data_IF_716006815454
#
_entry.id   IF_716006815454
#
_cell.length_a   1.000
_cell.length_b   1.000
_cell.length_c   1.000
_cell.angle_alpha   90.00
_cell.angle_beta   90.00
_cell.angle_gamma   90.00
#
_symmetry.space_group_name_H-M   'P 1'
#
loop_
_entity.id
_entity.type
_entity.pdbx_description
1 polymer ?
#
# COMPACT_ATOMS: atom_id res chain seq x y z
N UNK A 1 -4.89 -12.22 -4.51
CA UNK A 1 -4.91 -12.12 -3.16
C UNK A 1 -5.60 -10.33 -3.19
N UNK A 2 -4.70 -9.37 -3.19
CA UNK A 2 -4.98 -8.22 -2.98
C UNK A 2 -6.15 -7.75 -3.43
N UNK A 3 -6.35 -7.99 -5.29
CA UNK A 3 -7.51 -7.83 -5.79
C UNK A 3 -8.58 -8.30 -6.09
N UNK A 4 -8.79 -9.36 -5.33
CA UNK A 4 -10.14 -9.78 -4.31
C UNK A 4 -10.44 -8.64 -3.53
N UNK A 5 -9.90 -8.44 -3.14
CA UNK A 5 -9.98 -8.15 -1.32
C UNK A 5 -10.56 -6.32 -1.90
N UNK A 6 -9.62 -5.92 -3.20
CA UNK A 6 -9.76 -4.59 -3.41
C UNK A 6 -11.26 -4.64 -4.48
N UNK A 7 -12.09 -5.94 -5.07
CA UNK A 7 -12.99 -5.89 -5.59
C UNK A 7 -14.52 -6.35 -4.07
N UNK A 8 -13.75 -6.82 -2.66
CA UNK A 8 -14.78 -7.19 -1.88
C UNK A 8 -14.88 -5.96 -0.83
N UNK A 9 -14.02 -5.30 -0.76
CA UNK A 9 -13.96 -3.92 0.16
C UNK A 9 -15.37 -2.75 0.15
N UNK A 10 -15.23 -2.91 -1.36
CA UNK A 10 -15.86 -1.39 -1.36
C UNK A 10 -17.39 -2.02 -1.09
N UNK A 11 -17.89 -3.10 -1.67
CA UNK A 11 -19.52 -3.76 -1.21
C UNK A 11 -19.61 -4.23 0.00
N UNK A 12 -18.48 -4.25 1.51
CA UNK A 12 -18.81 -4.34 2.67
C UNK A 12 -19.87 -4.17 3.21
N UNK A 13 -20.27 -2.51 2.81
CA UNK A 13 -21.41 -1.99 3.40
C UNK A 13 -22.92 -2.88 2.75
N UNK A 14 -22.67 -3.04 1.58
CA UNK A 14 -23.92 -3.79 0.62
C UNK A 14 -24.13 -5.51 0.53
N UNK A 15 -23.53 -5.55 1.77
CA UNK A 15 -23.77 -7.02 1.85
C UNK A 15 -24.97 -7.80 2.66
N UNK A 16 -25.86 -5.95 3.27
CA UNK A 16 -26.91 -6.90 4.18
C UNK A 16 -26.70 -7.52 5.76
N UNK A 17 -25.18 -7.32 5.86
CA UNK A 17 -24.65 -7.38 7.29
C UNK A 17 -24.98 -6.49 8.44
N UNK A 18 -25.14 -7.08 9.59
CA UNK A 18 -25.14 -5.98 10.73
C UNK A 18 -23.82 -5.16 11.03
N UNK A 19 -24.15 -3.98 11.39
CA UNK A 19 -22.79 -2.49 10.87
C UNK A 19 -21.84 -3.23 11.72
N UNK A 20 -21.45 -3.60 12.73
CA UNK A 20 -20.87 -4.94 13.67
C UNK A 20 -19.89 -5.56 13.02
N UNK A 21 -20.71 -6.17 12.04
CA UNK A 21 -20.03 -7.64 11.43
C UNK A 21 -19.53 -7.12 10.18
N UNK A 22 -20.33 -6.00 9.33
CA UNK A 22 -19.87 -5.37 8.28
C UNK A 22 -18.02 -3.90 8.70
N UNK A 23 -18.13 -3.70 10.04
CA UNK A 23 -17.00 -3.33 10.53
C UNK A 23 -15.51 -4.28 10.35
N UNK A 24 -15.97 -5.60 11.62
CA UNK A 24 -15.04 -6.73 11.29
C UNK A 24 -14.77 -6.85 10.07
N UNK A 25 -15.22 -7.03 9.30
CA UNK A 25 -15.11 -7.72 7.89
C UNK A 25 -14.41 -6.42 7.08
N UNK A 26 -14.37 -5.61 7.35
CA UNK A 26 -14.09 -4.30 6.39
C UNK A 26 -12.52 -4.26 7.33
N UNK A 27 -12.03 -4.10 8.36
CA UNK A 27 -11.11 -4.37 9.50
C UNK A 27 -9.82 -5.24 8.51
N UNK A 28 -10.77 -6.62 8.93
CA UNK A 28 -9.77 -7.72 8.54
C UNK A 28 -9.84 -7.82 7.18
N UNK A 29 -10.26 -7.19 6.12
CA UNK A 29 -10.16 -7.16 4.43
C UNK A 29 -8.76 -6.53 4.48
N UNK A 30 -9.38 -4.94 5.23
CA UNK A 30 -8.12 -3.91 4.80
C UNK A 30 -6.85 -4.72 5.60
N UNK A 31 -6.47 -5.04 6.63
CA UNK A 31 -5.33 -5.92 7.10
C UNK A 31 -4.64 -6.99 6.38
N UNK A 32 -5.88 -7.87 5.43
CA UNK A 32 -5.34 -8.90 4.07
C UNK A 32 -5.00 -7.94 2.88
N UNK A 33 -5.17 -6.55 2.65
CA UNK A 33 -4.96 -5.57 1.95
C UNK A 33 -3.46 -5.10 1.98
N UNK A 34 -3.25 -4.98 3.00
CA UNK A 34 -1.92 -4.08 3.44
C UNK A 34 -1.34 -4.86 3.65
N UNK A 35 -1.20 -6.56 4.16
CA UNK A 35 -0.24 -7.29 3.87
C UNK A 35 0.00 -8.09 2.97
N UNK A 36 -0.57 -7.87 1.78
CA UNK A 36 -0.42 -8.76 0.41
C UNK A 36 0.24 -7.44 -0.85
N UNK A 37 0.09 -6.07 -0.55
CA UNK A 37 0.65 -5.24 -1.07
C UNK A 37 1.75 -4.95 -0.20
N UNK A 38 2.03 -5.23 1.20
CA UNK A 38 3.49 -5.28 1.48
C UNK A 38 4.47 -6.75 1.20
N UNK A 39 3.98 -7.31 1.03
CA UNK A 39 4.14 -8.78 0.73
C UNK A 39 5.16 -8.28 -0.75
N UNK A 40 4.14 -8.06 -1.18
CA UNK A 40 4.25 -8.02 -2.81
C UNK A 40 5.37 -7.05 -3.36
N UNK A 41 5.34 -5.91 -2.60
CA UNK A 41 6.04 -4.68 -2.84
C UNK A 41 7.44 -4.81 -2.77
N UNK A 42 7.93 -6.02 -1.44
CA UNK A 42 9.40 -6.43 -1.31
C UNK A 42 10.12 -7.19 -2.43
N UNK A 43 9.71 -7.98 -3.18
CA UNK A 43 10.44 -8.72 -4.24
C UNK A 43 10.11 -7.54 -5.84
N UNK A 44 9.31 -6.77 -5.74
CA UNK A 44 9.37 -5.75 -6.91
C UNK A 44 10.91 -5.43 -6.55
N UNK A 45 10.63 -4.62 -5.39
CA UNK A 45 11.81 -3.51 -5.12
C UNK A 45 13.76 -4.43 -5.42
N UNK A 46 13.58 -5.85 -4.58
CA UNK A 46 14.42 -6.61 -5.39
C UNK A 46 15.00 -6.40 -6.52
N UNK A 47 13.54 -7.13 -7.43
CA UNK A 47 13.75 -7.24 -8.89
C UNK A 47 14.39 -6.27 -9.94
N UNK A 48 14.11 -4.35 -8.74
CA UNK A 48 14.68 -3.21 -9.45
C UNK A 48 16.67 -3.23 -9.36
N UNK A 49 16.53 -3.76 -8.27
CA UNK A 49 17.71 -3.76 -7.80
C UNK A 49 18.36 -4.98 -8.64
N UNK A 50 18.10 -5.48 -8.62
CA UNK A 50 18.77 -6.70 -9.50
C UNK A 50 18.98 -6.80 -10.86
N UNK A 51 17.92 -5.94 -11.63
CA UNK A 51 18.27 -5.40 -13.09
C UNK A 51 19.14 -4.85 -13.36
N UNK A 52 19.58 -3.56 -12.26
CA UNK A 52 20.27 -2.73 -12.52
C UNK A 52 21.63 -2.57 -11.94
N UNK A 53 22.66 -2.24 -12.80
CA UNK A 53 24.18 -1.94 -12.56
C UNK A 53 24.07 -1.42 -11.20
N UNK A 54 25.55 -1.40 -10.18
CA UNK A 54 25.33 -1.02 -9.03
C UNK A 54 25.48 0.95 -9.11
N UNK A 55 26.04 1.17 -10.13
CA UNK A 55 25.86 2.61 -10.39
C UNK A 55 24.67 3.10 -10.45
N UNK A 56 24.03 2.65 -11.46
CA UNK A 56 22.72 3.01 -11.66
C UNK A 56 21.78 2.76 -10.82
N UNK A 57 22.08 1.93 -9.40
CA UNK A 57 20.70 1.48 -8.55
C UNK A 57 20.00 2.60 -7.68
N UNK A 58 20.70 3.78 -7.48
CA UNK A 58 20.27 5.11 -7.03
C UNK A 58 19.44 5.23 -8.08
N UNK A 59 19.64 5.98 -8.99
CA UNK A 59 18.90 6.27 -9.85
C UNK A 59 17.58 5.46 -10.37
N UNK A 60 17.57 4.11 -10.40
CA UNK A 60 16.47 3.47 -10.65
C UNK A 60 15.58 3.26 -9.58
N UNK A 61 16.07 3.46 -8.56
CA UNK A 61 15.26 3.66 -6.96
C UNK A 61 14.64 4.88 -6.37
N UNK A 62 15.12 5.78 -7.01
CA UNK A 62 14.68 7.45 -7.13
C UNK A 62 13.40 7.85 -8.16
N UNK A 63 13.64 6.78 -9.56
CA UNK A 63 12.93 6.47 -10.37
C UNK A 63 11.55 5.97 -10.19
N UNK A 64 12.01 4.45 -9.11
CA UNK A 64 10.69 3.87 -9.19
C UNK A 64 10.08 4.91 -7.70
N UNK A 65 10.54 5.60 -7.02
CA UNK A 65 9.41 6.38 -5.87
C UNK A 65 8.99 7.74 -6.70
N UNK A 66 9.47 7.52 -7.35
CA UNK A 66 8.92 9.17 -8.11
C UNK A 66 7.54 8.77 -8.95
N UNK A 67 8.09 7.00 -9.33
CA UNK A 67 6.36 6.72 -10.25
C UNK A 67 5.77 6.46 -8.87
N UNK A 68 5.71 5.88 -8.05
CA UNK A 68 4.82 5.47 -6.97
C UNK A 68 4.07 6.51 -6.62
N UNK A 69 4.95 7.71 -6.19
CA UNK A 69 4.38 9.16 -5.19
C UNK A 69 3.57 9.60 -6.66
N UNK A 70 3.89 9.51 -7.86
CA UNK A 70 2.80 10.18 -8.64
C UNK A 70 1.78 9.04 -9.09
N UNK A 71 1.52 7.56 -8.81
CA UNK A 71 0.81 6.70 -8.92
C UNK A 71 -0.52 7.33 -7.82
N UNK A 72 0.23 7.69 -6.32
CA UNK A 72 -0.21 8.07 -5.20
C UNK A 72 -1.22 9.24 -5.46
N UNK A 73 -1.13 9.95 -6.07
CA UNK A 73 -1.43 11.03 -6.29
C UNK A 73 -2.44 11.34 -7.41
N UNK A 74 -2.59 9.81 -8.55
CA UNK A 74 -3.35 9.02 -9.27
C UNK A 74 -4.47 9.11 -8.60
N UNK A 75 -4.62 8.13 -8.05
CA UNK A 75 -5.33 7.54 -6.87
C UNK A 75 -5.91 8.01 -6.05
N UNK A 76 -5.55 9.25 -5.48
CA UNK A 76 -6.28 9.99 -4.72
C UNK A 76 -7.56 11.41 -5.84
N UNK A 77 -6.88 11.45 -7.22
CA UNK A 77 -8.23 12.31 -8.14
C UNK A 77 -8.64 11.41 -8.54
N UNK A 78 -8.78 10.34 -8.81
CA UNK A 78 -9.94 9.27 -9.45
C UNK A 78 -11.10 9.44 -9.06
N UNK A 79 -11.36 9.50 -7.56
CA UNK A 79 -12.88 9.76 -7.19
C UNK A 79 -13.53 10.93 -8.04
N UNK A 80 -12.29 12.11 -7.66
CA UNK A 80 -13.06 13.36 -8.32
C UNK A 80 -13.07 13.29 -10.04
N UNK A 81 -11.83 12.55 -10.52
CA UNK A 81 -12.41 12.83 -12.12
C UNK A 81 -13.84 11.87 -12.14
N UNK A 82 -13.66 10.73 -11.87
CA UNK A 82 -15.45 10.32 -11.80
C UNK A 82 -16.55 10.95 -11.43
N UNK A 83 -16.25 12.05 -10.22
CA UNK A 83 -17.54 12.74 -10.34
C UNK A 83 -17.43 13.79 -11.44
N UNK A 84 -16.24 14.43 -11.86
CA UNK A 84 -16.42 14.96 -13.36
C UNK A 84 -17.47 14.57 -14.24
N UNK A 85 -17.28 13.06 -14.43
CA UNK A 85 -18.00 12.66 -15.67
C UNK A 85 -19.26 12.78 -15.26
N UNK A 86 -20.07 12.80 -13.80
CA UNK A 86 -21.24 13.09 -13.94
C UNK A 86 -21.67 11.49 -12.83
N UNK A 87 -20.69 10.80 -12.64
CA UNK A 87 -21.14 9.85 -11.42
C UNK A 87 -20.89 10.27 -9.86
N UNK A 88 -22.06 9.91 -9.50
CA UNK A 88 -22.39 10.34 -7.91
C UNK A 88 -21.03 9.78 -6.79
N UNK A 89 -20.56 10.98 -5.91
CA UNK A 89 -19.77 11.44 -4.93
C UNK A 89 -20.65 11.15 -3.55
N UNK A 90 -21.87 10.93 -3.67
CA UNK A 90 -22.76 11.09 -2.43
C UNK A 90 -23.82 9.89 -2.52
N UNK A 91 -23.25 9.11 -1.04
CA UNK A 91 -24.11 8.34 -1.25
C UNK A 91 -25.12 8.10 0.02
N UNK A 92 -25.82 7.25 0.46
CA UNK A 92 -26.64 7.24 1.98
C UNK A 92 -25.52 6.89 2.80
N UNK A 93 -25.56 6.98 4.21
CA UNK A 93 -24.61 6.44 5.54
C UNK A 93 -24.45 4.97 5.12
N UNK A 94 -23.53 4.40 5.49
CA UNK A 94 -23.21 3.26 5.27
C UNK A 94 -23.08 2.26 4.35
N UNK A 95 -23.26 3.45 2.79
CA UNK A 95 -22.71 2.95 1.44
C UNK A 95 -21.64 3.63 1.21
N UNK A 96 -20.83 3.01 0.44
CA UNK A 96 -19.50 3.64 -0.40
C UNK A 96 -19.98 4.18 -1.66
N UNK A 97 -19.52 5.47 -2.51
CA UNK A 97 -19.86 6.03 -3.20
C UNK A 97 -19.47 5.52 -4.53
N UNK A 98 -20.37 5.31 -5.02
CA UNK A 98 -19.90 4.95 -7.02
C UNK A 98 -19.00 5.28 -7.34
N UNK A 99 -18.28 6.60 -7.42
CA UNK A 99 -17.25 6.87 -7.93
C UNK A 99 -15.89 6.09 -6.98
N UNK A 100 -15.85 6.00 -5.89
CA UNK A 100 -14.96 5.30 -5.21
C UNK A 100 -15.11 3.76 -5.73
N UNK A 101 -16.34 2.72 -5.82
CA UNK A 101 -16.38 1.17 -6.16
C UNK A 101 -15.43 1.22 -7.30
N UNK A 102 -16.42 2.30 -8.28
CA UNK A 102 -15.11 2.38 -9.35
C UNK A 102 -14.07 2.63 -9.67
N UNK A 103 -13.58 3.47 -8.82
CA UNK A 103 -11.89 3.86 -8.70
C UNK A 103 -10.55 2.48 -8.27
N UNK A 104 -12.13 1.96 -7.10
CA UNK A 104 -11.39 0.27 -6.72
C UNK A 104 -11.34 -0.35 -7.87
N UNK A 105 -12.06 -0.92 -8.79
CA UNK A 105 -12.22 -1.95 -9.29
C UNK A 105 -11.38 -1.46 -10.68
N UNK A 106 -11.25 -0.06 -11.29
CA UNK A 106 -10.41 0.11 -12.25
C UNK A 106 -8.64 -0.30 -11.85
N UNK A 107 -8.37 0.59 -10.49
CA UNK A 107 -7.30 0.42 -9.83
C UNK A 107 -6.57 -1.64 -9.62
N UNK A 108 -7.88 -1.65 -9.48
CA UNK A 108 -7.58 -3.02 -9.28
C UNK A 108 -7.08 -4.23 -11.04
N UNK A 109 -8.21 -3.66 -12.01
CA UNK A 109 -7.98 -4.07 -13.34
C UNK A 109 -6.46 -3.77 -13.72
N UNK A 110 -6.24 -2.46 -13.56
CA UNK A 110 -4.50 -1.60 -13.52
C UNK A 110 -3.81 -2.63 -13.38
N UNK A 111 -3.81 -3.01 -12.11
CA UNK A 111 -3.09 -3.87 -11.07
C UNK A 111 -2.58 -5.02 -11.57
N UNK A 112 -3.75 -6.08 -11.78
CA UNK A 112 -3.95 -6.85 -12.73
C UNK A 112 -3.00 -6.99 -14.12
N UNK A 113 -2.93 -6.13 -14.91
CA UNK A 113 -2.88 -5.59 -16.28
C UNK A 113 -1.00 -5.31 -16.38
N UNK A 114 -0.56 -4.56 -14.75
CA UNK A 114 0.34 -4.60 -14.88
C UNK A 114 1.25 -5.46 -14.26
N UNK A 115 0.66 -6.27 -13.46
CA UNK A 115 1.23 -7.89 -12.89
C UNK A 115 1.72 -8.58 -14.20
N UNK A 116 0.43 -9.02 -15.02
CA UNK A 116 0.80 -9.68 -16.29
C UNK A 116 1.78 -9.09 -17.23
N UNK A 117 1.61 -7.91 -17.42
CA UNK A 117 2.83 -7.16 -18.75
C UNK A 117 4.49 -7.41 -17.59
N UNK A 118 4.25 -7.29 -16.35
CA UNK A 118 5.63 -7.80 -15.76
C UNK A 118 6.22 -9.26 -15.86
N UNK A 119 5.18 -9.94 -15.64
CA UNK A 119 5.80 -11.14 -15.55
C UNK A 119 5.65 -11.78 -17.43
N UNK A 120 5.39 -11.32 -18.58
CA UNK A 120 5.18 -11.76 -19.48
C UNK A 120 6.93 -11.17 -19.65
N UNK A 121 6.61 -9.81 -19.83
CA UNK A 121 7.93 -9.09 -20.14
C UNK A 121 9.93 -9.34 -19.67
N UNK A 122 9.36 -9.03 -18.16
CA UNK A 122 10.56 -9.10 -17.35
C UNK A 122 11.38 -10.59 -17.12
N UNK A 123 12.25 -11.30 -17.51
CA UNK A 123 13.04 -12.69 -17.38
C UNK A 123 14.12 -12.21 -16.29
N UNK A 124 13.77 -12.78 -15.32
CA UNK A 124 14.43 -12.73 -14.38
C UNK A 124 15.69 -13.53 -14.46
N UNK A 125 17.15 -12.85 -14.06
CA UNK A 125 18.58 -13.92 -14.48
C UNK A 125 18.45 -15.16 -13.55
N UNK A 126 19.01 -16.29 -13.93
CA UNK A 126 18.57 -17.39 -13.23
C UNK A 126 19.79 -17.19 -11.88
N UNK A 127 19.31 -17.91 -11.20
CA UNK A 127 20.60 -17.77 -9.62
C UNK A 127 22.02 -18.27 -9.90
N UNK A 128 21.97 -19.13 -10.85
CA UNK A 128 23.46 -19.36 -11.10
C UNK A 128 24.36 -18.30 -11.97
N UNK A 129 23.74 -17.57 -12.96
CA UNK A 129 24.05 -16.92 -13.64
C UNK A 129 24.20 -15.46 -12.57
N UNK A 130 23.18 -15.25 -11.90
CA UNK A 130 23.44 -14.08 -10.93
C UNK A 130 24.29 -14.13 -9.92
N UNK A 131 24.93 -15.26 -9.62
CA UNK A 131 25.63 -15.44 -8.55
C UNK A 131 27.38 -15.39 -9.21
N UNK A 132 27.28 -15.81 -10.47
CA UNK A 132 28.62 -15.79 -11.33
C UNK A 132 29.07 -14.04 -11.67
N UNK A 133 27.82 -13.18 -12.00
CA UNK A 133 27.71 -12.26 -12.41
C UNK A 133 28.30 -10.72 -11.50
N UNK A 134 27.66 -11.22 -10.10
CA UNK A 134 28.01 -10.73 -8.86
C UNK A 134 29.20 -11.41 -7.76
N UNK A 135 29.98 -12.03 -8.95
CA UNK A 135 30.90 -12.45 -7.68
C UNK A 135 30.72 -13.23 -6.42
N UNK A 136 29.41 -13.82 -6.79
CA UNK A 136 28.71 -14.10 -5.04
C UNK A 136 29.72 -15.44 -4.84
N UNK A 137 30.55 -15.17 -3.65
CA UNK A 137 31.08 -16.49 -3.45
C UNK A 137 29.87 -17.16 -2.64
N UNK A 138 29.43 -18.60 -2.96
CA UNK A 138 28.47 -19.31 -2.39
C UNK A 138 29.31 -19.61 -0.94
N UNK A 139 28.72 -19.06 0.25
CA UNK A 139 28.87 -19.57 1.44
C UNK A 139 27.77 -20.61 1.74
N UNK A 140 28.28 -21.64 1.79
CA UNK A 140 28.14 -23.22 1.71
C UNK A 140 27.01 -23.30 2.87
N UNK A 141 27.03 -22.07 3.84
CA UNK A 141 25.95 -21.97 4.95
C UNK A 141 24.56 -21.35 5.20
N UNK A 142 24.09 -21.24 4.11
CA UNK A 142 22.94 -20.60 4.16
C UNK A 142 21.50 -21.09 4.13
N UNK A 143 22.14 -22.69 4.58
CA UNK A 143 20.94 -23.59 4.93
C UNK A 143 20.04 -23.41 5.86
N UNK A 144 19.52 -22.80 6.34
CA UNK A 144 18.00 -23.05 7.79
C UNK A 144 19.23 -22.26 8.58
N UNK A 145 19.06 -20.51 8.01
CA UNK A 145 19.31 -20.03 9.66
C UNK A 145 17.88 -19.20 10.33
N UNK A 146 17.40 -19.92 11.24
CA UNK A 146 16.29 -19.43 11.90
C UNK A 146 16.03 -18.19 11.83
N UNK A 147 15.30 -17.30 12.26
CA UNK A 147 15.12 -15.90 12.17
C UNK A 147 15.22 -15.60 13.44
N UNK A 148 15.21 -15.92 14.74
CA UNK A 148 15.82 -15.74 15.91
C UNK A 148 17.38 -15.83 15.93
N UNK A 149 18.37 -16.36 15.34
CA UNK A 149 19.55 -16.29 15.53
C UNK A 149 20.11 -14.94 14.27
N UNK A 150 19.05 -15.05 13.28
CA UNK A 150 19.65 -13.80 12.39
C UNK A 150 19.55 -12.90 13.27
N UNK A 151 18.18 -12.36 13.56
CA UNK A 151 18.52 -11.74 14.48
C UNK A 151 19.12 -10.91 15.76
N UNK A 152 19.49 -11.97 16.47
CA UNK A 152 20.34 -12.58 17.58
C UNK A 152 22.07 -11.73 16.72
N UNK A 153 22.11 -12.41 15.80
CA UNK A 153 23.84 -11.99 15.27
C UNK A 153 23.24 -10.37 14.45
N UNK A 154 22.32 -9.71 14.46
CA UNK A 154 22.12 -8.98 13.63
C UNK A 154 23.38 -7.71 14.03
N UNK A 155 23.60 -6.80 13.30
CA UNK A 155 24.72 -5.63 13.18
C UNK A 155 24.27 -4.77 14.57
N UNK A 156 24.72 -3.85 15.47
CA UNK A 156 24.02 -3.01 16.50
C UNK A 156 23.50 -2.17 15.87
N UNK A 157 24.06 -1.83 14.45
CA UNK A 157 23.47 -0.46 13.64
C UNK A 157 21.95 -1.05 12.59
N UNK A 158 22.01 -1.96 12.94
CA UNK A 158 20.42 -1.98 12.25
C UNK A 158 19.41 -2.09 13.39
N UNK A 159 19.36 -2.36 15.12
CA UNK A 159 18.69 -2.13 15.69
C UNK A 159 18.39 -0.30 16.18
N UNK A 160 19.78 0.15 15.99
CA UNK A 160 19.39 1.65 16.12
C UNK A 160 18.86 2.33 15.07
N UNK A 161 18.88 1.59 13.25
CA UNK A 161 18.37 1.94 12.33
C UNK A 161 16.56 1.90 12.77
N UNK A 162 16.38 0.34 13.12
CA UNK A 162 14.87 -0.37 13.51
C UNK A 162 14.21 0.97 14.53
N UNK A 163 15.21 1.66 15.44
CA UNK A 163 14.43 2.59 16.36
C UNK A 163 13.84 3.93 15.88
N UNK A 164 14.87 4.35 14.99
CA UNK A 164 14.74 5.37 14.43
C UNK A 164 13.36 5.62 13.60
N UNK A 165 13.38 3.98 12.54
CA UNK A 165 12.61 3.95 11.75
C UNK A 165 11.01 3.73 12.49
N UNK A 166 10.95 2.88 13.88
CA UNK A 166 9.99 2.83 14.86
C UNK A 166 8.98 4.43 15.07
N UNK A 167 10.29 5.43 15.24
CA UNK A 167 10.02 6.62 15.97
C UNK A 167 9.20 7.33 14.43
N UNK A 168 9.97 7.31 13.31
CA UNK A 168 9.69 8.07 12.31
C UNK A 168 8.19 7.62 11.73
N UNK A 169 7.91 6.05 11.80
CA UNK A 169 6.28 5.87 11.43
C UNK A 169 5.10 6.21 12.57
N UNK A 170 6.06 6.43 13.77
CA UNK A 170 4.82 7.10 14.77
C UNK A 170 4.64 8.47 14.38
N UNK A 171 5.50 9.16 14.29
CA UNK A 171 5.16 10.37 13.78
C UNK A 171 4.34 10.63 12.85
N UNK A 172 4.71 9.32 11.50
CA UNK A 172 3.93 9.86 10.49
C UNK A 172 2.59 9.05 10.30
N UNK A 173 2.21 7.80 11.28
CA UNK A 173 1.02 7.70 11.55
C UNK A 173 0.06 8.80 12.08
N UNK A 174 0.42 9.78 12.97
CA UNK A 174 0.06 10.12 14.12
C UNK A 174 -0.05 11.98 12.48
N UNK A 175 0.69 12.12 11.60
CA UNK A 175 0.26 13.07 10.78
C UNK A 175 -0.55 12.80 10.37
N UNK A 176 -0.68 11.80 9.75
CA UNK A 176 -2.08 11.12 8.48
C UNK A 176 -3.39 11.23 9.23
N UNK A 177 -3.17 10.88 10.06
CA UNK A 177 -4.49 10.61 10.81
C UNK A 177 -4.97 11.72 11.38
N UNK A 178 -4.55 13.06 11.59
CA UNK A 178 -4.53 14.30 12.23
C UNK A 178 -4.83 15.39 11.10
N UNK A 179 -3.83 15.38 10.12
CA UNK A 179 -3.99 16.37 8.73
C UNK A 179 -5.21 16.63 8.09
N UNK A 180 -6.03 15.88 8.06
CA UNK A 180 -7.85 16.17 7.48
C UNK A 180 -8.67 16.81 8.64
N UNK A 181 -8.59 16.60 9.46
CA UNK A 181 -9.07 17.03 10.59
C UNK A 181 -8.63 18.49 10.88
N UNK A 182 -7.69 18.84 11.10
CA UNK A 182 -6.49 20.01 11.44
C UNK A 182 -6.92 21.01 9.66
N UNK A 183 -7.26 20.31 8.67
CA UNK A 183 -7.04 21.33 7.13
C UNK A 183 -8.46 21.55 6.86
N UNK A 184 -9.47 20.72 7.57
CA UNK A 184 -11.41 20.65 8.00
C UNK A 184 -11.26 21.95 8.63
N UNK A 185 -10.83 22.36 9.74
CA UNK A 185 -10.80 22.95 11.15
C UNK A 185 -10.61 24.21 10.19
N UNK A 186 -9.45 24.59 9.88
CA UNK A 186 -8.87 25.54 10.12
C UNK A 186 -9.12 26.45 8.45
N UNK A 187 -8.94 25.59 7.73
CA UNK A 187 -9.67 25.85 6.12
C UNK A 187 -10.55 26.62 6.04
N UNK A 188 -11.90 25.44 6.31
CA UNK A 188 -13.47 25.50 5.97
C UNK A 188 -14.43 25.65 7.20
N UNK A 189 -13.47 26.10 8.29
CA UNK A 189 -14.22 26.33 9.71
C UNK A 189 -15.27 25.03 10.15
N UNK A 190 -14.72 23.90 9.95
CA UNK A 190 -15.54 22.63 10.21
C UNK A 190 -15.30 22.45 11.29
N UNK A 191 -15.76 21.98 12.30
CA UNK A 191 -15.79 21.23 13.68
C UNK A 191 -16.10 20.16 13.51
N UNK A 192 -14.78 19.07 13.44
CA UNK A 192 -14.76 17.92 13.38
C UNK A 192 -16.34 17.22 14.34
N UNK A 193 -16.12 17.74 15.80
CA UNK A 193 -16.98 17.31 16.73
C UNK A 193 -18.52 17.51 16.54
N UNK A 194 -18.55 18.90 15.92
CA UNK A 194 -19.85 19.08 15.65
C UNK A 194 -20.45 17.95 14.51
N UNK A 195 -20.05 17.44 13.71
CA UNK A 195 -19.95 16.63 12.73
C UNK A 195 -20.42 15.50 13.29
N UNK A 196 -19.67 14.78 14.36
CA UNK A 196 -19.95 13.40 14.98
C UNK A 196 -21.60 13.92 16.15
N UNK A 197 -21.71 15.05 16.16
CA UNK A 197 -22.83 15.36 17.23
C UNK A 197 -24.17 15.58 16.55
N UNK A 198 -23.88 15.45 15.23
CA UNK A 198 -25.09 15.65 13.86
C UNK A 198 -25.37 14.40 13.58
N UNK A 199 -24.35 13.09 13.26
CA UNK A 199 -24.51 11.71 12.87
C UNK A 199 -25.52 10.81 13.84
N UNK A 200 -25.41 11.91 15.52
CA UNK A 200 -26.06 11.14 16.73
C UNK A 200 -27.27 11.32 16.92
N UNK A 201 -27.68 12.10 16.43
CA UNK A 201 -29.20 12.36 16.38
C UNK A 201 -29.97 12.09 14.85
N UNK A 202 -30.04 11.58 14.39
CA UNK A 202 -30.81 11.11 12.95
C UNK A 202 -30.98 9.50 13.09
#
# INVERSE_FOLDING_TARGET
MSVLVMCLLPNAGSLGMAVSTAMVFGLVSLMFLDTSINMAMQPFKMLVGDMVNEKQKTLAYSIQSFLCNAGSIAGYVFPFFFTFLGISNQAPSGVVPDSVVYSFYIGAAILILCVIYTTAKVKEMPPKEYAEYHSVKKTENESKANLLTLLKNAPPTFWKVGLVQFFCWFAFMYMWTYTNGTVAANCWGVDMLAHDATMTKG
#
